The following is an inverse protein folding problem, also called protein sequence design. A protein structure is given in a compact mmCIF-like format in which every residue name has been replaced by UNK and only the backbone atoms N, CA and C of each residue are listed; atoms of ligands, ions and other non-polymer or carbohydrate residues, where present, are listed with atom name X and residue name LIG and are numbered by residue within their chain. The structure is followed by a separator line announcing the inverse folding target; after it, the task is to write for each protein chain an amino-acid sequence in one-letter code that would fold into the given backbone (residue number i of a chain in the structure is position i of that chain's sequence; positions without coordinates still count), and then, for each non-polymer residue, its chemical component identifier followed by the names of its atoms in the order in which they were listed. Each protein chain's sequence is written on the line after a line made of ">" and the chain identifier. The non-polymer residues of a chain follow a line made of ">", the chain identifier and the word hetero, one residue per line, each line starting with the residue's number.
data_IF_692458502926
#
_entry.id   IF_692458502926
#
_cell.length_a   1.000
_cell.length_b   1.000
_cell.length_c   1.000
_cell.angle_alpha   90.00
_cell.angle_beta   90.00
_cell.angle_gamma   90.00
#
_symmetry.space_group_name_H-M   'P 1'
#
loop_
_entity.id
_entity.type
_entity.pdbx_description
1 polymer ?
#
# COMPACT_ATOMS: atom_id res chain seq x y z
N UNK A 1 13.26 -29.39 -7.78
CA UNK A 1 13.49 -28.36 -8.53
C UNK A 1 15.28 -28.83 -8.39
N UNK A 2 16.46 -28.73 -7.75
CA UNK A 2 17.79 -28.57 -8.28
C UNK A 2 17.91 -29.66 -9.01
N UNK A 3 17.55 -30.91 -8.68
CA UNK A 3 17.68 -32.13 -10.19
C UNK A 3 16.84 -31.98 -11.02
N UNK A 4 15.96 -31.46 -11.60
CA UNK A 4 15.67 -30.60 -12.75
C UNK A 4 16.24 -30.10 -13.16
N UNK A 5 17.16 -28.79 -12.44
CA UNK A 5 17.91 -27.46 -13.22
C UNK A 5 19.04 -28.77 -13.87
N UNK A 6 19.86 -29.40 -13.15
CA UNK A 6 20.97 -30.37 -13.50
C UNK A 6 20.17 -30.91 -14.88
N UNK A 7 19.34 -31.36 -14.68
CA UNK A 7 19.09 -31.88 -16.19
C UNK A 7 18.71 -30.97 -17.49
N UNK A 8 17.97 -29.79 -17.23
CA UNK A 8 17.96 -29.40 -17.97
C UNK A 8 19.29 -28.47 -18.63
N UNK A 9 20.23 -28.64 -17.88
CA UNK A 9 21.51 -28.13 -18.17
C UNK A 9 22.06 -28.94 -18.76
N UNK A 10 21.89 -30.16 -18.79
CA UNK A 10 22.91 -31.33 -19.47
C UNK A 10 21.95 -31.44 -21.16
N UNK A 11 20.73 -30.88 -21.11
CA UNK A 11 19.92 -30.70 -22.18
C UNK A 11 20.59 -29.64 -23.67
N UNK A 12 21.69 -29.10 -23.12
CA UNK A 12 22.30 -28.07 -23.86
C UNK A 12 22.13 -28.53 -25.49
N UNK A 13 21.97 -27.47 -26.19
CA UNK A 13 22.73 -27.56 -27.61
C UNK A 13 23.61 -26.76 -27.54
N UNK A 14 24.65 -27.14 -28.02
CA UNK A 14 25.84 -26.03 -27.72
C UNK A 14 25.70 -25.06 -28.59
N UNK A 15 25.74 -23.78 -27.51
CA UNK A 15 25.99 -22.07 -28.15
C UNK A 15 27.21 -21.80 -28.93
N UNK A 16 27.13 -23.13 -30.03
CA UNK A 16 27.79 -21.89 -31.57
C UNK A 16 27.27 -22.03 -32.59
N UNK A 17 25.97 -22.52 -32.41
CA UNK A 17 24.53 -21.63 -33.71
C UNK A 17 23.19 -20.93 -33.56
N UNK A 18 23.38 -19.79 -31.89
CA UNK A 18 22.45 -19.12 -31.69
C UNK A 18 23.19 -17.84 -31.12
N UNK A 19 22.67 -16.84 -31.85
CA UNK A 19 23.37 -15.95 -32.12
C UNK A 19 22.96 -15.09 -31.33
N UNK A 20 23.64 -14.40 -30.16
CA UNK A 20 22.96 -13.97 -28.94
C UNK A 20 21.94 -13.61 -27.97
N UNK A 21 20.44 -14.49 -28.64
CA UNK A 21 19.57 -14.47 -27.47
C UNK A 21 19.32 -15.44 -26.30
N UNK A 22 18.58 -14.78 -25.31
CA UNK A 22 18.35 -15.69 -23.86
C UNK A 22 17.57 -16.70 -24.24
N UNK A 23 18.03 -17.87 -23.53
CA UNK A 23 17.31 -19.18 -23.49
C UNK A 23 16.27 -19.38 -22.00
N UNK A 24 15.30 -19.90 -22.33
CA UNK A 24 14.19 -19.83 -21.47
C UNK A 24 13.56 -21.41 -21.81
N UNK A 25 13.76 -22.49 -20.62
CA UNK A 25 13.29 -23.44 -20.63
C UNK A 25 11.55 -23.23 -20.37
N UNK A 26 10.81 -24.07 -21.00
CA UNK A 26 9.46 -23.87 -20.73
C UNK A 26 9.19 -25.05 -20.11
N UNK A 27 8.90 -25.34 -18.53
CA UNK A 27 8.01 -26.40 -17.95
C UNK A 27 6.73 -25.96 -17.38
N UNK A 28 6.16 -26.69 -18.04
CA UNK A 28 4.25 -26.47 -17.81
C UNK A 28 3.78 -25.16 -17.68
N UNK A 29 4.61 -23.91 -18.26
CA UNK A 29 4.10 -22.48 -18.14
C UNK A 29 5.00 -21.94 -17.49
N UNK A 30 5.89 -22.34 -16.58
CA UNK A 30 7.04 -21.67 -15.65
C UNK A 30 8.46 -21.67 -16.44
N UNK A 31 9.09 -20.53 -17.16
CA UNK A 31 10.00 -20.69 -17.43
C UNK A 31 11.78 -20.54 -16.34
N UNK A 32 12.39 -21.22 -17.06
CA UNK A 32 13.89 -21.06 -16.34
C UNK A 32 14.81 -20.58 -17.41
N UNK A 33 15.48 -19.71 -16.60
CA UNK A 33 17.06 -19.46 -17.50
C UNK A 33 18.19 -20.17 -16.72
N UNK A 34 19.09 -20.43 -17.08
CA UNK A 34 20.13 -21.41 -16.68
C UNK A 34 21.79 -20.54 -16.67
N UNK A 35 22.16 -20.76 -16.16
CA UNK A 35 23.78 -19.78 -15.98
C UNK A 35 24.34 -18.82 -16.80
N UNK A 36 24.90 -18.37 -18.04
CA UNK A 36 24.76 -17.30 -18.21
C UNK A 36 23.86 -16.25 -19.21
N UNK A 37 22.72 -16.79 -18.93
CA UNK A 37 21.19 -16.34 -19.46
C UNK A 37 20.68 -15.82 -18.71
N UNK A 38 20.81 -16.45 -17.13
CA UNK A 38 20.49 -16.03 -15.67
C UNK A 38 21.30 -14.93 -15.02
N UNK A 39 22.62 -15.09 -15.37
CA UNK A 39 23.41 -14.07 -14.73
C UNK A 39 23.33 -12.50 -15.64
N UNK A 40 23.05 -13.01 -16.75
CA UNK A 40 22.39 -11.93 -17.93
C UNK A 40 21.43 -10.92 -17.70
N UNK A 41 20.45 -11.83 -17.13
CA UNK A 41 19.17 -11.07 -16.22
C UNK A 41 19.75 -10.37 -14.79
N UNK A 42 20.22 -11.06 -14.36
CA UNK A 42 20.27 -10.83 -12.92
C UNK A 42 21.36 -9.12 -13.31
N UNK A 43 22.41 -9.14 -14.05
CA UNK A 43 23.31 -7.54 -14.73
C UNK A 43 22.64 -6.68 -15.37
N UNK A 44 20.97 -7.62 -15.71
CA UNK A 44 20.36 -6.23 -16.89
C UNK A 44 19.78 -5.70 -16.28
N UNK A 45 18.65 -6.37 -14.91
CA UNK A 45 17.27 -6.27 -14.15
C UNK A 45 17.24 -6.32 -12.60
N UNK A 46 18.61 -6.83 -12.30
CA UNK A 46 18.06 -6.94 -10.45
C UNK A 46 17.88 -8.17 -9.62
N UNK A 47 17.54 -9.17 -10.78
CA UNK A 47 16.43 -9.79 -10.33
C UNK A 47 17.09 -11.21 -9.74
N UNK A 48 16.63 -11.73 -8.60
CA UNK A 48 17.33 -12.55 -7.90
C UNK A 48 17.28 -14.14 -8.59
N UNK A 49 18.89 -14.35 -8.16
CA UNK A 49 19.62 -15.49 -9.05
C UNK A 49 19.87 -16.42 -7.89
N UNK A 50 19.62 -17.82 -8.02
CA UNK A 50 19.58 -19.10 -6.81
C UNK A 50 20.69 -19.78 -7.76
N UNK A 51 21.61 -20.55 -6.72
CA UNK A 51 23.19 -20.84 -7.21
C UNK A 51 22.06 -22.48 -7.08
N UNK A 52 22.93 -23.45 -7.48
CA UNK A 52 23.26 -24.98 -7.55
C UNK A 52 24.22 -25.22 -7.72
N UNK A 53 24.65 -26.24 -7.17
CA UNK A 53 26.30 -26.78 -7.20
C UNK A 53 25.57 -28.33 -8.20
N UNK A 54 26.73 -28.68 -9.43
CA UNK A 54 26.50 -30.32 -9.56
C UNK A 54 27.99 -30.62 -9.98
N UNK A 55 28.82 -31.52 -9.49
CA UNK A 55 29.92 -32.51 -9.71
C UNK A 55 31.42 -31.30 -9.22
N UNK A 56 30.96 -30.56 -8.17
CA UNK A 56 31.78 -29.36 -7.90
C UNK A 56 32.09 -27.79 -8.77
N UNK A 57 31.33 -27.39 -9.70
CA UNK A 57 31.13 -26.56 -10.37
C UNK A 57 29.73 -25.78 -9.65
N UNK A 58 29.36 -24.44 -9.58
CA UNK A 58 28.46 -23.77 -9.15
C UNK A 58 28.01 -23.23 -10.57
N UNK A 59 26.48 -23.52 -10.51
CA UNK A 59 25.82 -22.75 -11.49
C UNK A 59 24.80 -21.78 -10.79
N UNK A 60 24.33 -21.25 -11.80
CA UNK A 60 23.08 -19.96 -11.64
C UNK A 60 21.66 -20.56 -12.19
N UNK A 61 20.76 -20.47 -11.78
CA UNK A 61 19.52 -20.18 -12.40
C UNK A 61 18.07 -19.46 -12.25
N UNK A 62 17.14 -18.67 -12.84
CA UNK A 62 16.33 -18.06 -12.79
C UNK A 62 15.17 -18.22 -13.00
N UNK A 63 14.07 -18.53 -12.05
CA UNK A 63 12.82 -18.35 -12.22
C UNK A 63 11.94 -17.43 -13.31
N UNK A 64 11.21 -17.38 -14.57
CA UNK A 64 10.81 -16.28 -15.16
C UNK A 64 9.17 -16.81 -15.38
N UNK A 65 8.79 -15.79 -14.32
CA UNK A 65 7.33 -15.59 -14.28
C UNK A 65 6.42 -15.19 -15.82
N UNK A 66 5.08 -15.18 -16.05
CA UNK A 66 4.61 -14.97 -17.32
C UNK A 66 4.40 -13.36 -17.53
N UNK A 67 4.64 -12.60 -15.89
CA UNK A 67 4.85 -11.21 -16.09
C UNK A 67 6.26 -10.56 -16.38
N UNK A 68 7.53 -11.71 -15.84
CA UNK A 68 8.90 -11.18 -16.23
C UNK A 68 8.80 -11.70 -17.99
N UNK A 69 8.38 -12.48 -18.18
CA UNK A 69 7.93 -12.30 -20.31
C UNK A 69 7.59 -10.93 -20.76
N UNK A 70 7.21 -10.52 -20.02
CA UNK A 70 5.85 -8.96 -20.68
C UNK A 70 7.33 -7.70 -20.23
N UNK A 71 8.07 -8.38 -19.70
CA UNK A 71 9.13 -7.56 -19.09
C UNK A 71 10.13 -7.15 -20.50
N UNK A 72 10.76 -8.13 -20.51
CA UNK A 72 11.57 -8.95 -21.79
C UNK A 72 11.35 -8.14 -23.08
N UNK A 73 9.91 -8.51 -22.81
CA UNK A 73 9.57 -8.52 -24.61
C UNK A 73 8.77 -6.61 -24.61
N UNK A 74 8.56 -5.94 -23.42
CA UNK A 74 8.74 -5.06 -23.24
C UNK A 74 10.07 -3.84 -23.82
N UNK A 75 11.08 -4.32 -23.05
CA UNK A 75 12.58 -4.18 -22.91
C UNK A 75 13.15 -4.50 -24.36
N UNK A 76 12.25 -5.15 -25.31
CA UNK A 76 13.28 -5.68 -26.42
C UNK A 76 14.14 -6.29 -26.36
N UNK A 77 14.38 -7.20 -24.84
CA UNK A 77 15.65 -8.40 -24.81
C UNK A 77 14.78 -9.57 -25.64
N UNK A 78 15.96 -9.85 -26.65
CA UNK A 78 15.71 -11.46 -27.46
C UNK A 78 15.63 -12.70 -26.45
N UNK A 79 14.78 -13.51 -26.94
CA UNK A 79 15.14 -15.22 -25.96
C UNK A 79 14.10 -15.98 -26.89
N UNK A 80 14.60 -16.88 -26.40
CA UNK A 80 13.97 -18.32 -27.13
C UNK A 80 13.41 -19.23 -26.18
N UNK A 81 12.71 -19.97 -26.44
CA UNK A 81 11.51 -21.11 -25.52
C UNK A 81 12.06 -22.37 -25.97
N UNK A 82 12.14 -23.30 -24.87
CA UNK A 82 12.95 -24.12 -25.51
C UNK A 82 11.70 -25.36 -24.49
N UNK A 83 11.15 -26.11 -24.87
CA UNK A 83 10.25 -26.96 -24.04
C UNK A 83 11.11 -28.36 -23.51
N UNK A 84 10.79 -27.90 -22.47
CA UNK A 84 11.23 -29.52 -21.39
C UNK A 84 9.97 -30.13 -20.40
N UNK A 85 9.87 -31.32 -20.60
CA UNK A 85 8.91 -32.51 -19.97
C UNK A 85 9.47 -31.97 -17.98
N UNK A 86 8.47 -31.44 -17.43
CA UNK A 86 8.98 -31.68 -15.78
C UNK A 86 8.61 -33.31 -15.59
N UNK A 87 8.76 -33.46 -14.59
CA UNK A 87 8.36 -34.66 -13.08
C UNK A 87 8.08 -34.36 -12.43
N UNK A 88 8.48 -33.17 -12.03
CA UNK A 88 7.75 -32.78 -10.28
C UNK A 88 7.04 -31.69 -10.13
N UNK A 89 6.35 -30.77 -9.11
CA UNK A 89 5.59 -29.69 -9.17
C UNK A 89 6.76 -28.47 -8.66
N UNK A 90 7.08 -27.81 -9.41
CA UNK A 90 8.09 -26.20 -9.11
C UNK A 90 6.82 -25.74 -8.22
N UNK A 91 7.88 -25.22 -7.00
CA UNK A 91 7.44 -23.94 -6.17
C UNK A 91 7.73 -23.14 -7.05
N UNK A 92 6.30 -22.25 -7.48
CA UNK A 92 6.27 -20.70 -8.12
C UNK A 92 6.20 -19.71 -7.56
N UNK A 93 6.23 -19.83 -6.08
CA UNK A 93 6.90 -18.63 -5.33
C UNK A 93 8.00 -17.87 -4.62
N UNK A 94 8.80 -17.11 -5.16
CA UNK A 94 9.77 -16.51 -4.85
C UNK A 94 10.08 -15.00 -5.17
N UNK A 95 10.89 -14.57 -4.56
CA UNK A 95 11.42 -13.30 -4.17
C UNK A 95 11.32 -12.67 -5.97
N UNK A 96 11.73 -13.16 -6.67
CA UNK A 96 12.20 -13.21 -7.85
C UNK A 96 11.01 -12.81 -8.75
N UNK A 97 9.82 -13.69 -8.29
CA UNK A 97 8.45 -13.92 -9.08
C UNK A 97 7.75 -12.34 -8.74
N UNK A 98 7.91 -11.90 -7.57
CA UNK A 98 7.43 -10.52 -7.01
C UNK A 98 8.22 -9.64 -7.61
N UNK A 99 9.53 -9.34 -8.05
CA UNK A 99 10.58 -8.50 -8.41
C UNK A 99 10.00 -8.15 -10.09
N UNK A 100 9.67 -9.21 -10.45
CA UNK A 100 9.24 -9.11 -12.08
C UNK A 100 7.63 -8.83 -12.04
N UNK A 101 6.78 -9.66 -11.20
CA UNK A 101 5.36 -8.48 -10.87
C UNK A 101 5.85 -6.81 -11.17
N UNK A 102 6.38 -6.53 -9.88
CA UNK A 102 6.62 -5.06 -9.72
C UNK A 102 7.12 -4.02 -10.75
N UNK A 103 8.65 -4.92 -11.45
CA UNK A 103 8.80 -4.45 -12.55
C UNK A 103 7.92 -4.01 -14.07
N UNK A 104 6.80 -5.16 -14.10
CA UNK A 104 5.93 -5.17 -15.30
C UNK A 104 5.52 -3.73 -14.75
N UNK A 105 4.90 -3.26 -13.48
CA UNK A 105 4.34 -2.18 -13.54
C UNK A 105 4.95 -1.24 -13.29
N UNK A 106 6.06 -1.18 -12.73
CA UNK A 106 6.80 -0.24 -13.29
C UNK A 106 6.77 0.33 -14.94
N UNK A 107 6.95 -0.80 -15.67
CA UNK A 107 6.97 -1.04 -16.98
C UNK A 107 5.78 0.36 -17.49
N UNK A 108 4.73 -0.23 -17.09
CA UNK A 108 2.82 0.22 -17.22
C UNK A 108 2.85 1.95 -16.57
N UNK A 109 3.88 2.26 -15.63
CA UNK A 109 3.90 3.78 -14.77
C UNK A 109 4.50 4.47 -16.13
N UNK A 110 3.68 5.91 -16.02
CA UNK A 110 4.52 6.78 -16.09
C UNK A 110 5.95 7.95 -15.81
N UNK A 111 5.98 8.65 -16.34
CA UNK A 111 7.03 9.10 -15.53
C UNK A 111 6.87 9.75 -13.92
N UNK A 112 5.51 9.76 -13.42
CA UNK A 112 4.91 10.52 -12.06
C UNK A 112 4.71 9.18 -11.32
N UNK A 113 5.62 9.80 -10.03
CA UNK A 113 4.87 8.58 -9.22
C UNK A 113 3.18 8.25 -8.89
N UNK A 114 3.27 7.22 -8.87
CA UNK A 114 1.58 6.63 -8.11
C UNK A 114 1.81 6.24 -6.97
N UNK A 115 0.72 6.62 -6.03
CA UNK A 115 0.67 5.95 -5.02
C UNK A 115 -0.51 5.33 -4.71
N UNK A 116 -0.23 3.78 -4.67
CA UNK A 116 -1.41 2.75 -4.52
C UNK A 116 -1.88 2.51 -2.72
N UNK A 117 -2.76 2.71 -2.34
CA UNK A 117 -3.09 2.57 -1.14
C UNK A 117 -3.11 1.18 -0.82
N UNK A 118 -2.47 0.85 0.57
CA UNK A 118 -2.55 -0.20 1.08
C UNK A 118 -3.41 -0.26 2.34
N UNK A 119 -4.42 -1.42 2.95
CA UNK A 119 -5.24 -1.33 3.75
C UNK A 119 -5.21 -2.60 4.56
N UNK A 120 -5.42 -2.78 6.11
CA UNK A 120 -5.30 -3.65 7.01
C UNK A 120 -4.04 -4.79 6.86
N UNK A 121 -2.82 -3.77 6.26
CA UNK A 121 -1.44 -4.94 6.27
C UNK A 121 -0.95 -5.28 6.97
N UNK A 122 -0.72 -5.47 8.08
CA UNK A 122 0.46 -5.93 9.46
C UNK A 122 1.39 -7.04 8.99
N UNK A 123 2.74 -6.32 9.13
CA UNK A 123 3.86 -7.21 8.93
C UNK A 123 4.29 -7.11 10.35
N UNK A 124 5.68 -8.13 10.05
CA UNK A 124 7.11 -7.74 11.11
C UNK A 124 8.07 -7.77 10.44
N UNK A 125 8.89 -6.60 10.83
CA UNK A 125 10.05 -6.78 10.54
C UNK A 125 11.40 -6.86 11.42
N UNK A 126 12.08 -7.64 11.10
CA UNK A 126 13.33 -7.80 11.78
C UNK A 126 14.52 -7.10 11.31
N UNK A 127 15.26 -6.37 11.97
CA UNK A 127 16.61 -5.21 11.47
C UNK A 127 17.55 -5.54 13.04
N UNK A 128 18.59 -5.04 12.58
CA UNK A 128 19.49 -5.65 14.03
C UNK A 128 19.50 -5.20 15.02
N UNK A 129 18.85 -6.06 16.16
CA UNK A 129 18.75 -5.60 17.68
C UNK A 129 17.14 -5.71 17.76
N UNK A 130 16.40 -5.29 16.48
CA UNK A 130 14.72 -5.39 16.97
C UNK A 130 14.20 -6.20 16.05
N UNK A 131 13.22 -6.74 16.45
CA UNK A 131 11.55 -7.05 15.72
C UNK A 131 10.88 -6.24 16.14
N UNK A 132 9.98 -5.49 14.94
CA UNK A 132 8.61 -4.61 15.25
C UNK A 132 8.06 -4.64 13.85
N UNK A 133 6.38 -4.95 14.66
CA UNK A 133 5.04 -4.64 14.03
C UNK A 133 5.56 -3.49 13.13
N UNK A 134 4.99 -3.68 11.53
CA UNK A 134 4.81 -2.17 10.82
C UNK A 134 3.88 -2.83 9.95
N UNK A 135 3.14 -1.60 9.47
CA UNK A 135 1.58 -1.68 8.92
C UNK A 135 2.52 -1.12 7.79
N UNK A 136 1.90 -1.62 6.45
CA UNK A 136 1.98 -1.17 4.84
C UNK A 136 0.82 -0.16 4.63
N UNK A 137 1.05 0.74 4.07
CA UNK A 137 0.42 1.81 3.72
C UNK A 137 -0.01 2.23 2.24
N UNK A 138 1.17 2.08 1.78
CA UNK A 138 1.11 2.34 0.14
C UNK A 138 2.31 1.87 -0.10
N UNK A 139 1.88 1.49 -1.41
CA UNK A 139 3.13 1.02 -2.65
C UNK A 139 3.17 2.38 -3.93
N UNK A 140 4.33 2.71 -3.45
CA UNK A 140 4.75 3.57 -4.62
C UNK A 140 5.44 3.07 -5.93
N UNK A 141 5.23 3.76 -7.13
CA UNK A 141 5.76 3.01 -8.08
C UNK A 141 5.85 4.04 -9.43
N UNK A 142 7.08 4.64 -9.76
CA UNK A 142 7.10 4.93 -11.01
C UNK A 142 8.27 4.14 -11.52
N UNK A 143 8.65 4.66 -12.80
CA UNK A 143 9.29 4.23 -14.04
C UNK A 143 10.49 4.17 -13.47
N UNK A 144 11.32 4.65 -12.51
CA UNK A 144 12.25 4.29 -11.81
C UNK A 144 12.67 4.03 -10.47
N UNK A 145 11.90 4.27 -9.62
CA UNK A 145 11.76 3.89 -8.38
C UNK A 145 11.05 3.16 -7.89
N UNK A 146 10.52 1.82 -7.10
CA UNK A 146 9.50 1.59 -6.33
C UNK A 146 9.91 1.76 -4.50
N UNK A 147 8.69 2.32 -4.13
CA UNK A 147 9.35 2.52 -2.03
C UNK A 147 7.78 2.13 -1.72
N UNK A 148 8.21 1.34 -0.89
CA UNK A 148 7.05 0.63 0.60
C UNK A 148 6.65 2.14 1.61
N UNK A 149 5.84 2.27 1.72
CA UNK A 149 5.65 3.42 2.43
C UNK A 149 4.97 2.43 3.99
N UNK A 150 5.55 2.48 5.13
CA UNK A 150 5.31 1.83 6.20
C UNK A 150 5.09 2.94 7.34
N UNK A 151 3.79 2.32 8.45
CA UNK A 151 3.47 3.52 9.19
C UNK A 151 2.87 4.77 9.07
N UNK A 152 2.52 5.14 7.40
CA UNK A 152 2.02 6.24 7.26
C UNK A 152 3.45 7.64 6.96
N UNK A 153 4.26 6.64 6.94
CA UNK A 153 5.41 8.11 7.60
C UNK A 153 6.95 7.63 6.85
N UNK A 154 7.31 6.57 6.97
CA UNK A 154 8.24 5.81 6.76
C UNK A 154 8.49 5.46 5.53
N UNK A 155 9.70 5.39 4.74
CA UNK A 155 9.46 4.60 2.95
C UNK A 155 10.90 4.32 3.15
N UNK A 156 10.61 2.83 2.79
CA UNK A 156 11.42 1.93 1.96
C UNK A 156 11.67 1.91 0.88
N UNK A 157 12.93 1.78 0.18
CA UNK A 157 13.02 1.65 -1.34
C UNK A 157 13.35 0.30 -1.33
N UNK A 158 12.58 -0.29 -2.20
CA UNK A 158 12.52 -1.58 -2.42
C UNK A 158 13.33 -1.80 -4.05
N UNK A 159 13.56 -0.68 -5.17
CA UNK A 159 13.93 -0.63 -6.48
C UNK A 159 14.31 0.42 -6.91
N UNK A 160 15.37 0.78 -7.11
CA UNK A 160 15.81 2.26 -7.56
C UNK A 160 16.78 1.91 -8.92
N UNK A 161 15.86 1.81 -10.39
CA UNK A 161 16.61 1.38 -11.50
C UNK A 161 16.52 -0.27 -11.64
N UNK A 162 17.56 -0.86 -11.88
CA UNK A 162 17.65 -2.01 -11.83
C UNK A 162 18.35 -2.64 -10.27
N UNK A 163 18.58 -1.46 -9.81
CA UNK A 163 18.78 -1.87 -8.00
C UNK A 163 18.42 -2.15 -7.43
N UNK A 164 17.80 -3.82 -6.32
CA UNK A 164 17.32 -4.18 -5.76
C UNK A 164 17.65 -4.04 -3.80
N UNK A 165 16.79 -4.07 -3.53
CA UNK A 165 17.00 -3.87 -1.99
C UNK A 165 17.24 -5.22 -1.52
N UNK A 166 18.32 -5.47 -1.44
CA UNK A 166 18.84 -7.13 -0.89
C UNK A 166 19.00 -7.28 0.84
N UNK A 167 18.73 -6.28 1.50
CA UNK A 167 19.17 -6.47 2.66
C UNK A 167 17.86 -7.25 3.27
N UNK A 168 18.16 -7.98 4.51
CA UNK A 168 17.32 -8.55 5.20
C UNK A 168 16.02 -7.82 5.14
N UNK A 169 15.57 -6.64 5.61
CA UNK A 169 14.31 -6.10 5.38
C UNK A 169 13.78 -5.57 4.33
N UNK A 170 14.40 -5.53 3.28
CA UNK A 170 14.16 -5.62 1.94
C UNK A 170 13.67 -6.60 1.07
N UNK A 171 14.23 -8.25 1.29
CA UNK A 171 13.69 -9.17 1.38
C UNK A 171 12.57 -9.90 1.78
N UNK A 172 12.09 -9.70 3.33
CA UNK A 172 11.18 -9.73 3.33
C UNK A 172 10.02 -9.28 3.51
N UNK A 173 10.20 -7.54 3.10
CA UNK A 173 8.98 -6.68 2.39
C UNK A 173 8.78 -7.59 1.38
N UNK A 174 9.54 -7.66 0.69
CA UNK A 174 8.99 -8.22 -1.24
C UNK A 174 8.11 -9.70 -1.00
N UNK A 175 8.99 -10.49 0.45
CA UNK A 175 7.93 -11.60 0.41
C UNK A 175 6.47 -11.50 0.84
N UNK A 176 6.43 -10.19 1.70
CA UNK A 176 4.98 -9.85 2.21
C UNK A 176 4.44 -9.33 1.25
N UNK A 177 5.00 -7.92 -0.10
CA UNK A 177 4.03 -8.25 -0.59
C UNK A 177 3.47 -9.09 -1.79
N UNK A 178 4.19 -10.19 -1.82
CA UNK A 178 4.37 -11.22 -3.16
C UNK A 178 1.87 -11.49 -3.05
N UNK A 179 1.94 -11.68 -1.89
CA UNK A 179 0.04 -12.19 -1.63
C UNK A 179 -0.48 -10.68 -2.03
N UNK A 180 -0.13 -9.69 -1.62
CA UNK A 180 -0.72 -8.22 -1.95
C UNK A 180 -0.83 -8.49 -3.83
N UNK A 181 0.35 -9.00 -3.91
CA UNK A 181 0.11 -8.52 -5.27
C UNK A 181 -0.74 -9.13 -6.39
N UNK A 182 -0.20 -10.64 -5.35
CA UNK A 182 -1.27 -11.98 -6.25
C UNK A 182 -3.40 -11.70 -6.26
N UNK A 183 -3.06 -11.23 -5.62
CA UNK A 183 -4.89 -10.75 -4.77
C UNK A 183 -5.00 -9.72 -5.62
N UNK A 184 -3.97 -8.43 -5.73
CA UNK A 184 -4.97 -7.04 -6.03
C UNK A 184 -4.05 -6.85 -7.57
N UNK A 185 -3.01 -7.59 -7.89
CA UNK A 185 -2.65 -7.33 -9.26
C UNK A 185 -3.12 -6.31 -10.35
N UNK A 186 -4.22 -7.25 -10.77
CA UNK A 186 -5.24 -6.49 -11.94
C UNK A 186 -5.64 -5.21 -11.73
N UNK A 187 -6.11 -4.74 -10.61
CA UNK A 187 -6.53 -3.62 -9.68
C UNK A 187 -5.28 -2.51 -9.93
N UNK A 188 -4.21 -2.88 -9.38
CA UNK A 188 -3.04 -2.17 -9.37
C UNK A 188 -2.88 -1.63 -10.73
N UNK A 189 -2.95 -2.47 -11.91
CA UNK A 189 -2.40 -2.38 -13.26
C UNK A 189 -3.39 -1.38 -13.90
N UNK A 190 -4.64 -1.60 -13.37
CA UNK A 190 -6.14 -0.51 -13.73
C UNK A 190 -5.48 0.58 -13.24
N UNK A 191 -5.14 1.13 -12.09
CA UNK A 191 -4.86 2.25 -11.65
C UNK A 191 -3.21 2.92 -11.74
N UNK A 192 -2.63 2.34 -12.34
CA UNK A 192 -1.39 2.26 -12.85
C UNK A 192 -1.99 2.97 -14.18
N UNK A 193 -2.71 2.00 -15.00
CA UNK A 193 -3.00 2.85 -16.44
C UNK A 193 -3.73 3.77 -16.75
N UNK A 194 -4.82 3.46 -16.01
CA UNK A 194 -5.94 4.78 -16.03
C UNK A 194 -6.79 5.42 -14.62
N UNK A 195 -5.34 6.05 -13.82
CA UNK A 195 -5.72 6.51 -12.85
C UNK A 195 -6.96 7.51 -12.17
N UNK A 196 -7.32 8.19 -13.20
CA UNK A 196 -8.51 9.28 -13.43
C UNK A 196 -9.10 8.85 -13.54
N UNK A 197 -9.39 7.55 -13.73
CA UNK A 197 -10.54 7.02 -13.87
C UNK A 197 -10.73 5.87 -13.04
N UNK A 198 -10.07 4.98 -12.37
CA UNK A 198 -10.34 4.69 -11.84
C UNK A 198 -10.77 5.39 -9.98
N UNK A 199 -9.97 6.58 -9.56
CA UNK A 199 -10.30 7.36 -9.07
C UNK A 199 -11.69 7.69 -8.90
N UNK A 200 -12.11 8.46 -10.34
CA UNK A 200 -13.56 8.91 -10.56
C UNK A 200 -14.44 7.26 -9.59
N UNK A 201 -14.42 6.36 -10.65
CA UNK A 201 -15.37 5.52 -10.38
C UNK A 201 -15.14 4.97 -8.80
N UNK A 202 -13.99 5.19 -8.04
CA UNK A 202 -13.89 4.83 -6.54
C UNK A 202 -14.93 5.46 -5.69
N UNK A 203 -14.65 7.20 -6.08
CA UNK A 203 -15.20 8.16 -5.64
C UNK A 203 -17.27 7.96 -5.95
N UNK A 204 -17.53 7.72 -7.13
CA UNK A 204 -18.83 7.37 -7.41
C UNK A 204 -19.13 5.69 -6.02
N UNK A 205 -18.49 4.97 -6.25
CA UNK A 205 -19.24 3.35 -5.20
C UNK A 205 -18.97 4.13 -4.06
N UNK A 206 -18.04 5.16 -3.22
CA UNK A 206 -17.57 5.82 -2.00
C UNK A 206 -18.99 6.18 -1.75
N UNK A 207 -19.33 7.12 -2.60
CA UNK A 207 -20.49 7.62 -2.41
C UNK A 207 -22.29 6.98 -2.14
N UNK A 208 -21.87 6.19 -2.88
CA UNK A 208 -23.16 5.25 -3.00
C UNK A 208 -23.30 4.45 -1.10
N UNK A 209 -21.88 4.37 -1.28
CA UNK A 209 -21.52 3.65 0.32
C UNK A 209 -22.32 4.31 1.58
N UNK A 210 -21.27 5.83 1.01
CA UNK A 210 -21.94 6.72 1.93
C UNK A 210 -23.36 7.07 2.58
N UNK A 211 -23.98 7.64 0.68
CA UNK A 211 -25.29 7.51 1.12
C UNK A 211 -26.37 6.73 1.65
N UNK A 212 -26.04 5.25 1.61
CA UNK A 212 -26.39 4.07 2.06
C UNK A 212 -26.72 4.37 3.86
N UNK A 213 -25.65 4.39 4.41
CA UNK A 213 -24.88 5.21 6.08
C UNK A 213 -25.99 6.02 6.09
N UNK A 214 -25.40 7.44 5.35
CA UNK A 214 -26.44 8.24 5.74
C UNK A 214 -28.01 8.26 6.30
N UNK A 215 -28.59 7.25 5.17
CA UNK A 215 -30.06 7.58 5.27
C UNK A 215 -30.62 6.67 6.14
N UNK A 216 -29.77 5.19 6.73
CA UNK A 216 -30.13 4.39 7.70
C UNK A 216 -29.69 5.17 9.05
N UNK A 217 -28.55 5.65 9.24
CA UNK A 217 -28.27 6.74 10.27
C UNK A 217 -28.98 7.72 11.19
N UNK A 218 -30.06 8.04 10.12
CA UNK A 218 -30.72 9.53 10.05
C UNK A 218 -32.12 8.42 11.23
N UNK A 219 -32.45 7.08 11.02
CA UNK A 219 -33.51 6.64 11.39
C UNK A 219 -33.18 5.52 13.20
N UNK A 220 -31.61 5.90 13.13
CA UNK A 220 -31.20 5.27 14.56
C UNK A 220 -30.90 6.60 15.29
N UNK A 221 -30.95 5.80 16.68
CA UNK A 221 -30.82 6.77 18.08
C UNK A 221 -29.03 7.47 17.92
N UNK A 222 -29.12 8.80 18.01
CA UNK A 222 -27.70 9.39 17.74
C UNK A 222 -26.58 8.33 18.51
N UNK A 223 -26.95 7.80 19.62
CA UNK A 223 -25.71 7.21 20.50
C UNK A 223 -25.39 5.51 20.02
N UNK A 224 -26.32 5.25 18.59
CA UNK A 224 -26.00 4.04 18.50
C UNK A 224 -25.35 3.89 16.61
N UNK A 225 -24.07 3.09 17.29
CA UNK A 225 -22.95 3.12 16.36
C UNK A 225 -23.63 2.01 15.15
N UNK A 226 -23.77 3.06 13.45
CA UNK A 226 -24.06 2.27 12.30
C UNK A 226 -22.56 1.91 11.98
N UNK A 227 -23.05 0.19 11.40
CA UNK A 227 -22.22 -0.16 10.42
C UNK A 227 -22.24 -0.79 9.77
N UNK A 228 -21.37 -0.36 8.31
CA UNK A 228 -21.95 -0.64 6.70
C UNK A 228 -21.09 -1.93 7.09
N UNK A 229 -21.35 -3.49 6.44
CA UNK A 229 -20.86 -4.78 6.40
C UNK A 229 -20.54 -4.56 4.73
N UNK A 230 -19.16 -4.84 4.68
CA UNK A 230 -18.71 -5.42 3.18
C UNK A 230 -17.92 -5.90 3.43
N UNK A 231 -18.49 -7.63 2.80
CA UNK A 231 -17.82 -8.92 2.46
C UNK A 231 -17.60 -9.27 4.31
N UNK A 232 -16.44 -8.83 4.47
CA UNK A 232 -15.45 -9.55 5.93
C UNK A 232 -15.23 -8.55 7.04
N UNK A 233 -15.46 -7.40 5.93
CA UNK A 233 -14.98 -5.94 7.11
C UNK A 233 -16.54 -5.28 7.65
N UNK A 234 -16.24 -4.48 7.86
CA UNK A 234 -16.95 -3.62 8.92
C UNK A 234 -17.10 -1.90 8.39
N UNK A 235 -17.20 -0.79 7.95
CA UNK A 235 -16.65 0.72 8.06
C UNK A 235 -17.82 1.30 8.81
N UNK A 236 -17.38 1.90 9.71
CA UNK A 236 -17.81 3.40 10.49
C UNK A 236 -17.52 4.59 9.55
N UNK A 237 -18.47 5.22 9.62
CA UNK A 237 -18.27 6.82 8.62
C UNK A 237 -18.65 8.01 10.07
N UNK A 238 -17.96 9.06 9.62
CA UNK A 238 -17.71 10.56 10.39
C UNK A 238 -17.48 10.14 11.76
N UNK A 239 -18.47 10.94 12.68
CA UNK A 239 -18.23 10.74 13.99
C UNK A 239 -18.10 9.00 14.28
N UNK A 240 -18.91 8.19 13.89
CA UNK A 240 -19.25 7.03 14.11
C UNK A 240 -17.82 6.28 14.21
N UNK A 241 -16.80 6.61 12.93
CA UNK A 241 -15.43 6.42 13.41
C UNK A 241 -14.82 6.09 13.91
N UNK A 242 -15.16 8.05 14.58
CA UNK A 242 -13.84 8.35 15.87
C UNK A 242 -14.37 7.81 16.74
N UNK A 243 -15.70 7.65 17.18
CA UNK A 243 -15.99 6.76 18.18
C UNK A 243 -15.89 5.27 18.21
N UNK A 244 -15.42 4.59 16.74
CA UNK A 244 -15.21 3.68 17.25
C UNK A 244 -13.51 3.49 17.36
N UNK A 245 -12.88 4.24 16.34
CA UNK A 245 -11.35 4.25 16.67
C UNK A 245 -10.96 4.80 18.23
N UNK A 246 -12.21 5.13 18.97
CA UNK A 246 -11.90 5.27 20.12
C UNK A 246 -11.50 4.59 21.68
N UNK A 247 -13.23 3.97 21.07
CA UNK A 247 -13.65 2.84 22.11
C UNK A 247 -12.59 1.34 21.49
N UNK A 248 -11.94 0.63 20.50
CA UNK A 248 -11.53 -0.49 19.95
C UNK A 248 -10.34 -0.24 19.96
N UNK A 249 -9.42 -0.74 20.44
CA UNK A 249 -7.73 -0.67 20.06
C UNK A 249 -7.58 -0.97 19.18
N UNK A 250 -6.36 -0.47 18.23
CA UNK A 250 -5.77 -1.13 16.91
C UNK A 250 -7.03 -0.53 15.86
N UNK A 251 -8.58 -0.08 15.66
CA UNK A 251 -9.34 0.11 15.10
C UNK A 251 -8.63 1.77 14.53
N UNK A 252 -7.83 1.27 12.86
CA UNK A 252 -7.36 2.97 12.06
C UNK A 252 -8.44 3.47 11.64
N UNK A 253 -8.50 5.05 11.41
CA UNK A 253 -8.83 5.87 11.11
C UNK A 253 -8.15 6.10 9.19
N UNK A 254 -9.20 6.26 8.34
CA UNK A 254 -8.89 6.38 7.11
C UNK A 254 -9.24 7.23 6.14
N UNK A 255 -9.29 7.79 5.01
CA UNK A 255 -9.49 8.93 4.31
C UNK A 255 -10.27 7.92 2.77
N UNK A 256 -11.55 8.19 3.48
CA UNK A 256 -12.45 7.74 2.37
C UNK A 256 -12.86 8.93 0.79
N UNK A 257 -12.61 8.96 -0.31
CA UNK A 257 -12.57 9.79 -0.87
C UNK A 257 -14.06 9.55 -1.83
N UNK A 258 -14.88 10.52 -1.22
CA UNK A 258 -16.71 10.75 -1.64
C UNK A 258 -17.34 11.77 -2.22
N UNK A 259 -17.59 12.04 -3.26
CA UNK A 259 -18.37 13.01 -4.07
C UNK A 259 -19.31 14.05 -2.80
N UNK A 260 -18.96 14.40 -2.18
CA UNK A 260 -19.65 15.38 -0.89
C UNK A 260 -18.61 16.48 -0.03
N UNK A 261 -19.30 16.86 1.06
CA UNK A 261 -18.33 17.52 2.31
C UNK A 261 -18.14 16.59 3.43
N UNK A 262 -19.12 15.58 3.71
CA UNK A 262 -19.08 14.20 4.29
C UNK A 262 -18.72 13.27 4.27
N UNK A 263 -18.16 12.09 5.08
CA UNK A 263 -18.05 10.72 4.68
C UNK A 263 -16.40 10.19 4.10
N UNK A 264 -16.06 11.20 4.83
CA UNK A 264 -14.33 11.57 4.42
C UNK A 264 -13.49 10.54 5.25
N UNK A 265 -14.20 10.94 7.30
CA UNK A 265 -13.90 9.82 7.63
C UNK A 265 -14.15 8.00 8.11
N UNK A 266 -13.27 6.94 7.82
CA UNK A 266 -13.82 6.12 8.04
C UNK A 266 -13.29 5.06 8.62
N UNK A 267 -13.76 4.69 9.40
CA UNK A 267 -12.83 3.41 10.28
C UNK A 267 -13.52 1.77 9.87
N UNK A 268 -12.35 1.16 9.74
CA UNK A 268 -12.44 -0.61 9.50
C UNK A 268 -11.99 -1.30 10.62
N UNK A 269 -13.15 -1.82 10.62
CA UNK A 269 -12.98 -3.15 11.84
C UNK A 269 -12.82 -4.55 11.28
N UNK A 270 -12.13 -5.93 11.67
CA UNK A 270 -12.17 -7.25 11.21
C UNK A 270 -13.38 -7.34 11.95
N UNK A 271 -13.97 -8.28 11.96
CA UNK A 271 -15.14 -9.56 13.17
C UNK A 271 -14.43 -9.44 14.30
N UNK A 272 -13.21 -9.75 15.35
CA UNK A 272 -12.91 -9.75 16.32
C UNK A 272 -12.64 -8.35 16.69
N UNK A 273 -12.37 -7.15 16.15
CA UNK A 273 -12.51 -5.85 16.82
C UNK A 273 -14.11 -5.42 16.49
N UNK A 274 -14.97 -6.05 15.57
CA UNK A 274 -16.65 -5.87 15.79
C UNK A 274 -16.88 -6.55 17.30
N UNK A 275 -16.75 -7.72 17.58
CA UNK A 275 -16.98 -8.20 18.41
C UNK A 275 -17.18 -7.58 19.95
N UNK A 276 -15.82 -7.23 19.90
CA UNK A 276 -14.98 -6.52 20.91
C UNK A 276 -15.76 -5.05 21.29
N UNK A 277 -16.50 -4.35 20.00
CA UNK A 277 -17.25 -2.98 19.69
C UNK A 277 -18.67 -3.14 20.71
N UNK A 278 -19.05 -4.67 20.62
CA UNK A 278 -20.01 -5.23 20.82
C UNK A 278 -20.43 -5.29 22.10
N UNK A 279 -19.61 -5.24 23.39
CA UNK A 279 -19.21 -5.42 24.26
C UNK A 279 -19.47 -4.14 25.03
N UNK A 280 -19.30 -3.09 24.59
CA UNK A 280 -19.49 -1.49 24.95
C UNK A 280 -20.53 -0.49 24.86
N UNK A 281 -20.38 -0.64 23.41
CA UNK A 281 -21.52 -0.13 23.08
C UNK A 281 -22.83 -0.62 21.94
N UNK A 282 -23.86 0.43 21.73
CA UNK A 282 -25.03 -0.78 21.14
C UNK A 282 -24.46 -0.10 19.46
N UNK A 283 -25.01 -1.19 18.62
CA UNK A 283 -24.47 -1.38 17.16
C UNK A 283 -25.14 -1.37 16.34
N UNK A 284 -25.55 -0.99 15.42
CA UNK A 284 -26.19 -1.84 14.61
C UNK A 284 -25.37 -1.78 12.97
N UNK A 285 -25.53 -3.16 11.97
CA UNK A 285 -25.22 -3.35 11.20
C UNK A 285 -26.04 -3.69 10.22
N UNK A 286 -25.98 -3.09 8.70
CA UNK A 286 -26.43 -3.32 7.77
C UNK A 286 -25.29 -3.76 7.04
N UNK A 287 -26.03 -4.27 5.97
CA UNK A 287 -25.34 -5.56 5.00
C UNK A 287 -25.43 -4.27 3.49
N UNK A 288 -24.01 -3.96 3.27
CA UNK A 288 -24.04 -2.83 2.39
C UNK A 288 -24.09 -3.23 0.73
N UNK A 289 -24.19 -4.51 0.50
CA UNK A 289 -24.37 -5.06 -0.77
C UNK A 289 -23.60 -4.92 -1.88
N UNK A 290 -22.46 -4.44 -1.15
CA UNK A 290 -21.13 -4.12 -1.97
C UNK A 290 -20.38 -4.99 -2.47
N UNK A 291 -20.06 -5.06 -4.05
CA UNK A 291 -19.89 -6.17 -4.87
C UNK A 291 -18.46 -6.17 -4.92
N UNK A 292 -17.31 -5.43 -4.75
CA UNK A 292 -16.50 -5.12 -4.73
C UNK A 292 -15.40 -5.77 -3.52
N UNK A 293 -14.24 -6.00 -3.61
CA UNK A 293 -12.95 -6.20 -2.29
C UNK A 293 -12.88 -4.76 -1.38
N UNK A 294 -12.85 -5.05 -0.86
CA UNK A 294 -12.33 -3.65 0.14
C UNK A 294 -10.93 -2.94 -0.14
N UNK A 295 -10.32 -3.66 -0.28
CA UNK A 295 -8.48 -2.61 -1.28
C UNK A 295 -9.32 -1.90 -2.56
N UNK A 296 -11.05 -2.32 -3.05
CA UNK A 296 -11.28 -1.31 -4.15
C UNK A 296 -11.90 0.13 -3.99
N UNK A 297 -12.13 0.38 -2.60
CA UNK A 297 -12.42 1.16 -2.17
C UNK A 297 -11.36 3.07 -1.85
N UNK A 298 -10.51 2.22 -2.03
CA UNK A 298 -9.32 3.23 -2.13
C UNK A 298 -9.09 4.35 -0.81
N UNK A 299 -9.05 3.32 0.44
CA UNK A 299 -8.70 4.00 1.65
C UNK A 299 -7.12 4.55 2.14
N UNK A 300 -7.44 5.70 2.62
CA UNK A 300 -6.15 6.00 2.57
C UNK A 300 -5.72 6.22 4.27
N UNK A 301 -4.32 5.30 4.99
CA UNK A 301 -4.69 5.49 6.32
C UNK A 301 -4.12 7.59 6.89
N UNK A 302 -5.61 8.08 7.62
CA UNK A 302 -5.74 8.85 8.05
C UNK A 302 -4.46 9.20 9.18
N UNK A 303 -4.37 10.52 8.91
CA UNK A 303 -3.01 11.52 9.59
C UNK A 303 -3.59 11.64 11.04
N UNK A 304 -5.28 11.43 11.12
CA UNK A 304 -5.82 11.21 12.36
C UNK A 304 -5.40 9.94 13.46
N UNK A 305 -4.58 9.25 13.01
CA UNK A 305 -4.25 8.22 13.57
C UNK A 305 -2.91 8.61 14.76
N UNK A 306 -2.10 10.05 14.09
CA UNK A 306 -1.12 9.58 14.71
C UNK A 306 -1.11 10.24 15.95
N UNK A 307 -0.48 9.46 17.18
CA UNK A 307 -0.57 9.75 18.53
C UNK A 307 0.39 10.94 18.64
N UNK A 308 0.05 12.22 19.68
CA UNK A 308 0.41 13.50 19.85
C UNK A 308 0.69 13.17 21.55
N UNK A 309 1.35 14.37 21.92
CA UNK A 309 1.80 14.66 23.40
C UNK A 309 0.38 15.54 24.00
N UNK A 310 -0.29 14.81 24.71
CA UNK A 310 -1.12 14.99 25.41
C UNK A 310 -0.70 15.95 26.93
N UNK A 311 0.66 15.92 26.86
CA UNK A 311 1.28 17.24 27.68
C UNK A 311 1.20 18.54 27.46
N UNK A 312 1.10 18.48 26.26
CA UNK A 312 1.34 19.96 25.47
C UNK A 312 -0.38 19.92 25.15
N UNK A 313 -0.77 21.45 25.44
CA UNK A 313 -2.28 21.96 25.37
C UNK A 313 -2.21 22.81 24.61
N UNK A 314 -2.34 23.23 23.38
CA UNK A 314 -2.62 24.52 22.62
C UNK A 314 -4.59 24.90 23.00
N UNK A 315 -4.20 26.41 22.96
CA UNK A 315 -5.34 27.42 23.20
C UNK A 315 -5.37 28.01 21.73
N UNK A 316 -6.85 29.02 21.72
CA UNK A 316 -7.16 29.30 20.98
C UNK A 316 -6.80 28.85 19.10
N UNK A 317 -7.02 27.77 19.32
CA UNK A 317 -6.61 26.81 18.08
C UNK A 317 -7.48 27.04 16.92
N UNK A 318 -7.62 27.99 15.26
CA UNK A 318 -8.40 28.17 14.66
C UNK A 318 -7.60 27.68 13.09
N UNK A 319 -8.64 27.32 12.46
CA UNK A 319 -8.26 27.60 10.73
C UNK A 319 -9.23 28.62 10.45
N UNK A 320 -8.47 29.11 9.71
CA UNK A 320 -9.27 30.24 9.05
C UNK A 320 -8.49 30.43 7.71
N UNK A 321 -9.14 30.97 6.48
CA UNK A 321 -8.96 31.47 5.12
C UNK A 321 -8.19 32.74 5.09
N UNK A 322 -6.88 32.67 4.22
CA UNK A 322 -6.14 33.68 4.57
C UNK A 322 -6.53 35.31 3.66
N UNK A 323 -6.36 36.34 3.16
CA UNK A 323 -6.23 37.14 2.57
C UNK A 323 -5.90 36.33 0.99
N UNK A 324 -4.75 35.73 0.94
CA UNK A 324 -4.31 35.16 -0.46
C UNK A 324 -4.75 33.69 -0.53
N UNK A 325 -6.02 33.50 -0.03
CA UNK A 325 -6.91 32.51 -0.27
C UNK A 325 -6.30 30.84 0.11
N UNK A 326 -5.29 31.01 0.86
CA UNK A 326 -4.83 29.65 1.53
C UNK A 326 -4.97 29.16 2.78
N UNK A 327 -5.61 28.77 3.46
CA UNK A 327 -5.83 28.12 4.72
C UNK A 327 -4.79 27.80 5.75
N UNK A 328 -4.52 28.78 6.72
CA UNK A 328 -3.78 28.67 7.83
C UNK A 328 -4.09 28.45 9.35
N UNK A 329 -3.44 27.56 9.88
CA UNK A 329 -3.47 27.30 11.19
C UNK A 329 -2.59 28.16 12.17
N UNK A 330 -3.33 28.35 13.13
CA UNK A 330 -2.77 29.76 14.35
C UNK A 330 -3.29 28.76 15.72
N UNK A 331 -2.27 29.30 16.44
CA UNK A 331 -2.67 28.65 17.85
C UNK A 331 -1.60 29.22 19.10
N UNK A 332 -1.97 29.52 20.42
CA UNK A 332 -1.11 29.92 21.06
C UNK A 332 -0.88 28.54 22.04
N UNK A 333 0.40 28.63 22.67
CA UNK A 333 0.90 27.72 23.82
C UNK A 333 1.80 28.22 25.10
N UNK A 334 0.98 28.37 26.01
CA UNK A 334 1.55 28.85 27.32
C UNK A 334 1.60 30.44 27.10
N UNK A 335 0.36 30.82 26.75
CA UNK A 335 0.42 32.29 26.61
C UNK A 335 0.88 32.80 25.01
N UNK A 336 1.64 32.38 24.75
CA UNK A 336 2.17 32.54 23.53
C UNK A 336 1.47 32.23 22.33
N UNK A 337 1.85 33.74 21.34
CA UNK A 337 1.17 33.11 19.89
C UNK A 337 2.10 32.51 18.91
N UNK A 338 1.99 31.23 18.36
CA UNK A 338 2.61 30.29 17.48
C UNK A 338 2.08 31.08 15.64
N UNK A 339 3.31 31.20 15.20
CA UNK A 339 3.40 31.46 14.10
C UNK A 339 2.80 30.75 12.93
N UNK A 340 1.79 31.32 12.05
CA UNK A 340 0.49 30.77 11.26
C UNK A 340 1.63 30.15 10.23
N UNK A 341 0.86 28.85 9.98
CA UNK A 341 0.97 27.98 9.59
C UNK A 341 0.57 27.39 8.16
N UNK A 342 0.61 27.68 7.31
CA UNK A 342 -0.20 26.88 5.98
C UNK A 342 -0.46 25.42 5.96
N UNK A 343 -1.97 25.26 6.00
CA UNK A 343 -2.41 23.81 6.02
C UNK A 343 -2.74 23.59 4.07
N UNK A 344 -2.96 22.17 3.73
CA UNK A 344 -3.64 21.61 2.74
C UNK A 344 -5.22 22.28 2.38
N UNK A 345 -5.13 23.39 1.15
CA UNK A 345 -6.13 23.91 0.73
C UNK A 345 -7.72 23.02 0.41
N UNK A 346 -7.25 21.53 0.43
CA UNK A 346 -8.41 20.85 0.72
C UNK A 346 -8.71 20.29 2.05
N UNK A 347 -7.68 20.10 3.12
CA UNK A 347 -8.14 19.95 4.66
C UNK A 347 -8.79 21.07 5.17
N UNK A 348 -8.12 22.15 4.71
CA UNK A 348 -8.96 23.09 5.57
C UNK A 348 -10.39 23.91 4.69
N UNK A 349 -10.65 23.46 3.36
CA UNK A 349 -12.15 24.02 2.90
C UNK A 349 -12.59 22.60 3.64
N UNK A 350 -12.08 21.66 3.55
CA UNK A 350 -13.44 20.40 4.38
C UNK A 350 -13.30 20.80 5.68
N UNK A 351 -12.66 20.76 7.11
CA UNK A 351 -12.74 21.31 7.78
C UNK A 351 -13.50 22.47 8.10
N UNK A 352 -13.79 23.34 7.89
CA UNK A 352 -14.03 24.67 7.50
C UNK A 352 -15.83 24.71 7.25
N UNK A 353 -16.29 23.86 6.26
CA UNK A 353 -17.57 23.10 5.92
C UNK A 353 -18.22 22.10 6.92
N UNK A 354 -17.31 21.61 7.73
CA UNK A 354 -18.20 20.75 8.91
C UNK A 354 -19.07 21.32 9.71
N UNK A 355 -20.09 20.58 10.47
CA UNK A 355 -20.62 21.34 11.63
C UNK A 355 -19.41 20.95 12.84
N UNK A 356 -20.37 21.56 13.90
CA UNK A 356 -20.13 21.29 15.20
C UNK A 356 -19.66 19.83 15.52
N UNK A 357 -18.87 19.01 15.18
CA UNK A 357 -18.98 17.59 15.80
C UNK A 357 -17.73 16.58 15.92
N UNK A 358 -17.32 15.63 16.39
CA UNK A 358 -16.53 14.87 17.08
C UNK A 358 -15.65 15.00 15.88
N UNK A 359 -16.18 14.14 14.79
CA UNK A 359 -14.90 14.60 13.74
C UNK A 359 -14.18 16.04 12.59
N UNK A 360 -14.84 17.08 13.70
CA UNK A 360 -14.38 18.51 13.25
C UNK A 360 -13.35 18.65 14.70
N UNK A 361 -13.38 18.16 15.49
CA UNK A 361 -12.68 18.44 17.26
C UNK A 361 -11.49 17.53 16.68
N UNK A 362 -11.54 16.38 16.48
CA UNK A 362 -10.64 15.92 16.53
C UNK A 362 -9.74 15.98 15.14
N UNK A 363 -9.90 16.90 13.93
CA UNK A 363 -9.33 17.12 13.07
C UNK A 363 -8.30 17.94 13.37
N UNK A 364 -9.07 19.33 14.03
CA UNK A 364 -8.49 20.17 14.88
C UNK A 364 -7.54 20.07 15.76
N UNK A 365 -7.46 19.11 16.74
CA UNK A 365 -6.49 18.37 17.89
C UNK A 365 -5.14 18.12 17.00
N UNK A 366 -5.86 17.10 16.13
CA UNK A 366 -4.41 16.05 15.36
C UNK A 366 -3.73 16.91 14.67
N UNK A 367 -4.78 18.07 13.80
CA UNK A 367 -3.83 18.93 13.15
C UNK A 367 -2.84 19.78 13.86
N UNK A 368 -3.14 20.54 14.79
CA UNK A 368 -2.59 21.13 16.03
C UNK A 368 -1.29 20.95 16.72
N UNK A 369 -1.37 19.68 16.70
CA UNK A 369 0.01 18.96 17.66
C UNK A 369 0.50 18.45 16.20
N UNK A 370 0.38 18.06 15.01
CA UNK A 370 0.95 17.77 14.31
C UNK A 370 1.64 18.53 13.38
N UNK A 371 0.84 19.67 13.68
CA UNK A 371 2.14 21.16 13.43
C UNK A 371 2.69 21.71 13.83
N UNK A 372 2.62 21.57 15.22
CA UNK A 372 3.53 22.63 16.53
C UNK A 372 4.43 21.51 16.77
N UNK A 373 4.32 20.84 16.94
CA UNK A 373 5.29 19.42 17.62
C UNK A 373 6.28 19.36 16.61
N UNK A 374 6.03 18.77 15.60
CA UNK A 374 7.33 19.02 14.23
C UNK A 374 8.24 19.89 14.59
N UNK A 375 7.48 21.48 14.99
CA UNK A 375 8.75 22.50 14.96
C UNK A 375 8.83 23.37 16.10
N UNK A 376 8.62 22.19 17.56
CA UNK A 376 8.76 22.60 18.40
C UNK A 376 10.47 22.68 19.11
N UNK A 377 11.28 21.87 18.08
CA UNK A 377 12.87 22.28 18.18
C UNK A 377 13.56 23.39 17.76
N UNK A 378 12.21 24.62 16.67
CA UNK A 378 12.79 25.83 16.46
C UNK A 378 12.49 26.86 17.45
N UNK A 379 11.18 26.58 18.82
CA UNK A 379 11.09 27.64 19.52
C UNK A 379 12.07 27.94 20.96
N UNK A 380 13.25 26.97 20.55
CA UNK A 380 14.29 26.64 21.67
C UNK A 380 15.36 27.24 21.42
N UNK A 381 15.69 29.20 21.06
CA UNK A 381 16.35 30.35 20.82
C UNK A 381 16.22 31.03 21.81
#
# INVERSE_FOLDING_TARGET
>A
MQNLIKELYKCRPMPNQAGMALVLYDIDGIFVVIDKDADRLYLTLGWEITDFSDKGTIFSYMMVSPKGICVLKQLSIDYEIVKAQAVDNINRDSIVTTQQTLDYLRLQAGSHILSYPIVGHNTMIESVGFIREVRLTSLNISRQEITLCIDNSEHVELANGHEWNFSNMGLTLLDYISSLLDEQFDYILSYIQNPKQIIKEQKLQNSTLYNRYISTKKDLPIETILLLKIQKDYLAFDDDAITVASLCRNVLLYECHVIGLRGQTVAMLADSQLQALQQVTMVSIIDAHYPHAAYQIGLEESFLNRKYDKQMTYTDVVVRKSKAGEYVLSAVYNGTQLPEVPIPNSLGSYYCKLPKCKEKDTILVSLVHQTYEKNSWKCSR
#
